data_IF_534934050334
#
_entry.id   IF_534934050334
#
_cell.length_a   1.000
_cell.length_b   1.000
_cell.length_c   1.000
_cell.angle_alpha   90.00
_cell.angle_beta   90.00
_cell.angle_gamma   90.00
#
_symmetry.space_group_name_H-M   'P 1'
#
loop_
_entity.id
_entity.type
_entity.pdbx_description
1 polymer ?
#
# COMPACT_ATOMS: atom_id res chain seq x y z
N UNK A 1 31.47 -3.49 11.01
CA UNK A 1 30.47 -3.79 10.10
C UNK A 1 31.21 -4.93 9.43
N UNK A 2 29.89 -6.26 10.02
CA UNK A 2 30.57 -7.47 10.07
C UNK A 2 30.21 -7.63 8.14
N UNK A 3 31.08 -9.42 7.68
CA UNK A 3 30.71 -9.03 6.51
C UNK A 3 28.82 -9.13 6.04
N UNK A 4 28.27 -9.68 7.14
CA UNK A 4 26.76 -9.88 7.09
C UNK A 4 25.96 -8.71 6.99
N UNK A 5 27.01 -7.43 7.52
CA UNK A 5 25.99 -6.00 7.39
C UNK A 5 26.19 -5.65 5.86
N UNK A 6 27.08 -5.94 5.62
CA UNK A 6 27.57 -5.69 4.16
C UNK A 6 26.83 -6.41 2.91
N UNK A 7 26.23 -7.49 3.55
CA UNK A 7 25.45 -7.92 2.42
C UNK A 7 24.04 -7.95 3.16
N UNK A 8 23.78 -7.03 3.98
CA UNK A 8 22.05 -6.19 4.32
C UNK A 8 22.11 -5.22 3.52
N UNK A 9 23.21 -4.52 3.62
CA UNK A 9 23.02 -2.98 2.87
C UNK A 9 23.12 -2.92 1.05
N UNK A 10 23.59 -4.17 0.65
CA UNK A 10 24.16 -4.57 -0.64
C UNK A 10 22.56 -5.54 -1.12
N UNK A 11 21.74 -5.66 -0.24
CA UNK A 11 20.74 -6.54 -0.67
C UNK A 11 19.44 -5.38 -0.51
N UNK A 12 19.53 -4.42 0.47
CA UNK A 12 18.65 -3.45 0.16
C UNK A 12 18.85 -2.25 -0.46
N UNK A 13 20.21 -1.96 -1.07
CA UNK A 13 20.54 -1.03 -1.82
C UNK A 13 20.31 -1.36 -3.55
N UNK A 14 20.28 -2.87 -3.91
CA UNK A 14 19.76 -3.09 -4.65
C UNK A 14 18.16 -3.44 -4.92
N UNK A 15 17.56 -4.09 -3.64
CA UNK A 15 16.36 -3.80 -3.63
C UNK A 15 15.56 -1.97 -4.10
N UNK A 16 16.28 -0.95 -3.28
CA UNK A 16 15.51 0.47 -3.25
C UNK A 16 15.96 0.64 -5.14
N UNK A 17 17.06 0.84 -5.56
CA UNK A 17 17.72 0.74 -7.11
C UNK A 17 16.25 -0.13 -8.05
N UNK A 18 15.66 -1.52 -7.80
CA UNK A 18 14.84 -1.55 -8.36
C UNK A 18 13.58 -0.92 -8.49
N UNK A 19 13.42 -0.84 -7.07
CA UNK A 19 11.96 -0.23 -6.93
C UNK A 19 11.90 1.15 -7.36
N UNK A 20 12.89 2.07 -7.31
CA UNK A 20 13.11 3.59 -7.85
C UNK A 20 13.40 3.25 -9.41
N UNK A 21 13.26 2.01 -10.36
CA UNK A 21 13.54 1.89 -11.82
C UNK A 21 12.53 1.34 -12.23
N UNK A 22 11.42 0.82 -11.24
CA UNK A 22 10.00 0.82 -11.32
C UNK A 22 9.45 1.96 -11.89
N UNK A 23 9.41 3.14 -10.69
CA UNK A 23 8.82 4.00 -10.93
C UNK A 23 9.44 5.00 -11.83
N UNK A 24 10.23 5.09 -12.43
CA UNK A 24 10.82 5.63 -13.63
C UNK A 24 10.52 5.62 -14.91
N UNK A 25 10.01 3.73 -15.01
CA UNK A 25 10.21 2.74 -16.40
C UNK A 25 8.45 3.78 -16.44
N UNK A 26 7.82 4.20 -15.03
CA UNK A 26 6.39 4.46 -15.73
C UNK A 26 6.24 5.96 -15.74
N UNK A 27 6.84 6.62 -15.17
CA UNK A 27 6.81 7.61 -15.39
C UNK A 27 5.92 8.44 -16.40
N UNK A 28 6.39 8.48 -17.74
CA UNK A 28 5.86 8.76 -18.69
C UNK A 28 4.65 8.25 -19.03
N UNK A 29 4.40 6.93 -19.10
CA UNK A 29 2.70 6.67 -19.25
C UNK A 29 2.07 7.08 -18.46
N UNK A 30 2.01 7.02 -16.76
CA UNK A 30 1.69 7.67 -15.87
C UNK A 30 1.77 9.20 -15.93
N UNK A 31 2.51 9.95 -16.31
CA UNK A 31 1.99 11.33 -16.30
C UNK A 31 1.11 11.89 -17.92
N UNK A 32 0.60 10.98 -18.44
CA UNK A 32 -0.34 11.18 -19.74
C UNK A 32 -1.40 11.70 -19.45
N UNK A 33 -1.96 11.35 -18.48
CA UNK A 33 -2.83 11.78 -17.91
C UNK A 33 -3.61 11.50 -16.57
N UNK A 34 -4.39 12.23 -16.27
CA UNK A 34 -5.15 11.93 -14.50
C UNK A 34 -5.95 10.54 -14.64
N UNK A 35 -6.41 10.03 -15.54
CA UNK A 35 -6.59 8.64 -15.93
C UNK A 35 -5.31 7.55 -15.52
N UNK A 36 -4.32 7.92 -16.54
CA UNK A 36 -3.23 6.84 -16.51
C UNK A 36 -2.38 6.90 -14.92
N UNK A 37 -2.42 7.88 -14.27
CA UNK A 37 -2.04 8.38 -12.92
C UNK A 37 -2.43 7.59 -12.17
N UNK A 38 -3.82 7.73 -12.07
CA UNK A 38 -4.88 7.18 -11.13
C UNK A 38 -5.50 5.91 -10.86
N UNK A 39 -5.93 5.49 -12.58
CA UNK A 39 -6.19 4.08 -12.74
C UNK A 39 -5.09 3.26 -13.61
N UNK A 40 -3.85 4.02 -13.86
CA UNK A 40 -3.61 3.07 -15.15
C UNK A 40 -3.92 2.69 -16.01
N UNK A 41 -4.69 3.30 -16.46
CA UNK A 41 -5.81 3.34 -17.76
C UNK A 41 -6.67 2.33 -17.76
N UNK A 42 -7.04 1.87 -16.67
CA UNK A 42 -8.08 0.55 -16.13
C UNK A 42 -7.64 -1.14 -17.31
N UNK A 43 -6.20 -0.52 -17.84
CA UNK A 43 -5.61 -2.02 -18.67
C UNK A 43 -5.49 -2.89 -17.80
N UNK A 44 -4.79 -2.53 -16.27
CA UNK A 44 -4.33 -4.03 -15.12
C UNK A 44 -5.00 -5.09 -15.56
N UNK A 45 -4.73 -6.42 -15.42
CA UNK A 45 -5.96 -7.39 -14.91
C UNK A 45 -6.08 -8.12 -13.79
N UNK A 46 -7.29 -8.38 -13.50
CA UNK A 46 -7.71 -8.89 -12.53
C UNK A 46 -6.82 -9.25 -10.90
N UNK A 47 -5.95 -9.78 -11.51
CA UNK A 47 -4.89 -10.52 -10.67
C UNK A 47 -3.47 -9.52 -10.09
N UNK A 48 -3.20 -9.00 -10.79
CA UNK A 48 -1.82 -7.82 -10.65
C UNK A 48 -2.50 -6.56 -10.21
N UNK A 49 -4.30 -6.14 -10.15
CA UNK A 49 -5.00 -5.55 -9.41
C UNK A 49 -5.29 -5.84 -7.79
N UNK A 50 -5.61 -7.00 -7.87
CA UNK A 50 -6.12 -7.52 -6.41
C UNK A 50 -4.99 -8.22 -5.66
N UNK A 51 -3.32 -8.46 -6.28
CA UNK A 51 -2.26 -8.55 -5.22
C UNK A 51 -1.76 -7.16 -4.89
N UNK A 52 -1.70 -6.14 -5.73
CA UNK A 52 -1.36 -4.71 -5.31
C UNK A 52 -2.17 -4.00 -3.77
N UNK A 53 -3.87 -4.47 -4.19
CA UNK A 53 -4.91 -4.02 -3.41
C UNK A 53 -4.75 -4.72 -1.73
N UNK A 54 -4.12 -6.07 -1.71
CA UNK A 54 -4.04 -6.90 -0.75
C UNK A 54 -2.71 -6.30 -0.10
N UNK A 55 -1.59 -6.67 -1.09
CA UNK A 55 0.26 -5.90 -0.44
C UNK A 55 -0.25 -4.77 0.13
N UNK A 56 -0.61 -3.89 -0.25
CA UNK A 56 -1.05 -2.45 0.23
C UNK A 56 -2.26 -2.58 1.28
N UNK A 57 -2.92 -3.62 1.55
CA UNK A 57 -3.87 -3.38 2.87
C UNK A 57 -2.54 -4.52 3.77
N UNK A 58 -1.80 -5.29 3.80
CA UNK A 58 -0.61 -5.98 4.00
C UNK A 58 0.42 -5.00 4.17
N UNK A 59 0.44 -4.01 5.22
CA UNK A 59 1.54 -2.89 5.45
C UNK A 59 2.35 -3.47 6.72
N UNK A 60 3.29 -2.33 7.24
CA UNK A 60 4.36 -2.66 8.16
C UNK A 60 3.31 -3.59 9.75
N UNK A 61 1.85 -3.53 9.52
CA UNK A 61 0.99 -3.74 10.50
C UNK A 61 1.31 -5.15 11.15
N UNK A 62 1.57 -5.77 9.44
CA UNK A 62 1.85 -7.33 9.56
C UNK A 62 3.27 -7.74 9.99
N UNK A 63 4.14 -7.02 9.61
CA UNK A 63 5.36 -7.53 10.04
C UNK A 63 5.76 -7.10 11.48
N UNK A 64 5.35 -6.05 11.85
CA UNK A 64 5.60 -5.01 13.31
C UNK A 64 3.96 -5.54 14.04
N UNK A 65 2.86 -5.30 13.84
CA UNK A 65 1.52 -5.35 14.71
C UNK A 65 1.13 -6.97 15.11
N UNK A 66 1.05 -8.10 13.87
CA UNK A 66 0.76 -9.25 13.87
C UNK A 66 1.08 -10.18 14.74
N UNK A 67 2.54 -9.98 14.69
CA UNK A 67 3.92 -10.79 15.70
C UNK A 67 3.62 -10.12 16.95
N UNK A 68 3.71 -9.07 17.50
CA UNK A 68 3.16 -8.19 18.40
C UNK A 68 2.11 -8.56 19.42
N UNK A 69 0.96 -8.71 18.70
CA UNK A 69 -0.13 -9.89 19.39
C UNK A 69 0.33 -10.60 19.68
N UNK A 70 0.63 -11.57 18.85
CA UNK A 70 1.27 -13.49 19.13
C UNK A 70 1.87 -12.95 20.10
N UNK A 71 3.11 -11.98 20.32
CA UNK A 71 4.02 -12.38 21.10
C UNK A 71 3.44 -11.97 22.82
N UNK A 72 2.47 -10.52 22.97
CA UNK A 72 1.74 -10.69 23.64
C UNK A 72 0.48 -11.37 23.92
N UNK A 73 -0.44 -11.97 23.54
CA UNK A 73 -1.34 -12.69 23.78
C UNK A 73 -1.64 -14.17 23.06
N UNK A 74 -0.43 -14.67 22.49
CA UNK A 74 -0.27 -16.04 21.65
C UNK A 74 -0.26 -16.55 20.66
N UNK A 75 -0.39 -17.24 20.51
CA UNK A 75 -1.20 -17.69 18.79
C UNK A 75 -2.26 -17.96 18.42
N UNK A 76 -3.31 -17.82 19.31
CA UNK A 76 -4.42 -18.15 19.25
C UNK A 76 -5.40 -16.69 18.82
N UNK A 77 -5.02 -15.31 18.94
CA UNK A 77 -5.73 -14.34 18.84
C UNK A 77 -4.80 -13.59 17.11
N UNK A 78 -3.96 -13.78 17.67
CA UNK A 78 -3.28 -14.04 16.25
C UNK A 78 -3.76 -14.64 14.91
N UNK A 79 -4.02 -16.17 14.85
CA UNK A 79 -4.76 -16.81 14.07
C UNK A 79 -6.08 -16.96 14.22
N UNK A 80 -7.40 -15.89 15.19
CA UNK A 80 -8.70 -15.32 14.80
C UNK A 80 -8.00 -14.49 13.91
N UNK A 81 -7.48 -13.03 14.56
CA UNK A 81 -7.19 -12.10 13.28
C UNK A 81 -7.23 -12.40 12.08
N UNK A 82 -5.91 -13.25 11.71
CA UNK A 82 -5.67 -13.19 10.61
C UNK A 82 -7.16 -14.37 9.41
N UNK A 83 -7.60 -15.07 10.21
CA UNK A 83 -8.78 -15.91 9.80
C UNK A 83 -10.17 -14.56 9.45
N UNK A 84 -9.97 -13.86 9.98
CA UNK A 84 -11.34 -12.68 10.48
C UNK A 84 -11.03 -12.16 9.12
N UNK A 85 -9.13 -11.48 8.99
CA UNK A 85 -9.47 -10.75 7.53
C UNK A 85 -9.40 -11.55 6.66
N UNK A 86 -8.95 -12.74 6.68
CA UNK A 86 -8.98 -13.82 5.16
C UNK A 86 -10.62 -13.82 4.61
N UNK A 87 -11.75 -13.79 5.81
CA UNK A 87 -12.94 -14.13 5.65
C UNK A 87 -13.37 -12.78 5.44
N UNK A 88 -13.16 -11.72 5.85
CA UNK A 88 -13.65 -10.30 5.76
C UNK A 88 -13.25 -9.50 4.38
N UNK A 89 -12.03 -9.71 4.30
CA UNK A 89 -11.49 -9.67 2.44
C UNK A 89 -12.60 -10.44 1.68
N UNK A 90 -12.54 -11.91 1.94
CA UNK A 90 -13.29 -12.61 0.81
C UNK A 90 -14.78 -12.05 0.95
N UNK A 91 -15.59 -11.82 1.63
CA UNK A 91 -16.68 -11.54 1.52
C UNK A 91 -17.16 -9.90 1.34
N UNK A 92 -16.09 -8.83 1.66
CA UNK A 92 -16.01 -7.80 1.19
C UNK A 92 -16.00 -7.67 -0.77
N UNK A 93 -14.92 -8.54 -0.91
CA UNK A 93 -14.97 -8.56 -2.71
C UNK A 93 -15.77 -9.20 -3.13
N UNK A 94 -16.73 -10.28 -2.77
CA UNK A 94 -17.79 -10.65 -3.19
C UNK A 94 -18.83 -10.14 -2.97
N UNK A 95 -19.18 -9.24 -1.86
CA UNK A 95 -20.72 -8.54 -1.71
C UNK A 95 -20.26 -7.07 -2.58
N UNK A 96 -19.48 -6.34 -2.13
CA UNK A 96 -19.19 -5.13 -2.15
C UNK A 96 -18.61 -4.41 -3.87
N UNK A 97 -17.60 -5.29 -4.03
CA UNK A 97 -16.27 -4.46 -5.13
C UNK A 97 -17.58 -4.79 -6.39
N UNK A 98 -17.34 -5.78 -7.21
CA UNK A 98 -18.90 -5.88 -8.27
C UNK A 98 -19.62 -5.03 -8.33
N UNK A 99 -20.70 -4.60 -6.86
CA UNK A 99 -21.83 -3.36 -7.03
C UNK A 99 -21.17 -2.36 -7.02
N UNK A 100 -20.32 -2.30 -6.53
CA UNK A 100 -19.72 -0.86 -6.20
C UNK A 100 -18.93 -0.73 -7.47
N UNK A 101 -18.21 -1.40 -8.21
CA UNK A 101 -17.75 -1.06 -10.47
C UNK A 101 -18.69 -0.57 -10.74
N UNK A 102 -19.98 -1.28 -10.76
CA UNK A 102 -21.23 -1.21 -11.75
C UNK A 102 -22.07 0.25 -11.52
N UNK A 103 -21.83 0.32 -10.00
CA UNK A 103 -22.69 1.52 -9.74
C UNK A 103 -21.60 2.85 -9.74
N UNK A 104 -20.17 2.60 -9.95
CA UNK A 104 -19.21 4.29 -9.91
C UNK A 104 -18.86 4.44 -11.82
N UNK A 105 -19.55 3.25 -12.37
CA UNK A 105 -19.76 3.62 -13.85
C UNK A 105 -20.95 4.64 -14.32
N UNK A 106 -22.21 3.84 -13.67
CA UNK A 106 -23.27 5.31 -13.90
C UNK A 106 -23.04 6.08 -13.03
N UNK A 107 -22.23 6.57 -11.83
CA UNK A 107 -22.89 7.60 -11.26
C UNK A 107 -21.21 8.66 -11.47
N UNK A 108 -20.82 8.94 -12.78
CA UNK A 108 -20.44 9.95 -13.42
C UNK A 108 -19.08 9.05 -13.64
N UNK A 109 -18.47 7.35 -13.54
CA UNK A 109 -17.53 7.06 -13.73
C UNK A 109 -16.73 7.22 -12.75
N UNK A 110 -16.81 7.76 -11.52
CA UNK A 110 -15.98 7.81 -10.37
C UNK A 110 -15.18 7.31 -9.51
N UNK A 111 -13.55 7.93 -9.65
CA UNK A 111 -12.72 7.96 -9.39
C UNK A 111 -12.42 7.65 -8.03
N UNK A 112 -13.46 7.80 -6.84
CA UNK A 112 -12.53 7.82 -5.98
C UNK A 112 -14.27 7.37 -4.73
N UNK A 113 -14.22 6.75 -3.89
CA UNK A 113 -14.98 7.05 -2.73
C UNK A 113 -15.70 8.47 -2.51
N UNK A 114 -15.27 9.55 -2.48
CA UNK A 114 -15.88 10.51 -1.67
C UNK A 114 -16.79 10.99 -2.98
N UNK A 115 -15.95 11.08 -3.99
CA UNK A 115 -17.01 11.23 -5.65
C UNK A 115 -17.92 10.29 -5.63
N UNK A 116 -17.89 9.18 -5.71
CA UNK A 116 -18.98 7.99 -6.27
C UNK A 116 -20.29 8.53 -4.82
N UNK A 117 -20.02 8.80 -3.84
CA UNK A 117 -20.60 9.07 -2.90
C UNK A 117 -21.33 10.44 -2.80
N UNK A 118 -20.61 11.34 -3.55
CA UNK A 118 -21.88 12.53 -3.76
C UNK A 118 -22.52 12.26 -5.37
N UNK A 119 -22.07 11.53 -6.21
CA UNK A 119 -22.82 11.28 -7.68
C UNK A 119 -23.77 10.46 -6.89
N UNK A 120 -23.57 9.16 -6.25
CA UNK A 120 -24.44 8.61 -6.05
C UNK A 120 -25.80 8.97 -5.23
N UNK A 121 -25.72 10.00 -4.29
CA UNK A 121 -26.26 10.85 -3.39
C UNK A 121 -27.29 11.96 -4.36
N UNK A 122 -26.73 12.08 -5.23
CA UNK A 122 -26.76 13.50 -6.43
C UNK A 122 -26.85 15.04 -5.37
N UNK A 123 -25.55 14.67 -4.79
CA UNK A 123 -25.16 15.92 -4.07
C UNK A 123 -24.70 17.02 -4.80
N UNK A 124 -25.44 17.76 -5.24
CA UNK A 124 -25.18 18.99 -6.19
C UNK A 124 -24.33 19.91 -5.48
N UNK A 125 -24.19 20.07 -3.97
CA UNK A 125 -23.29 21.36 -3.20
C UNK A 125 -21.95 20.29 -2.88
N UNK A 126 -21.77 19.15 -3.07
CA UNK A 126 -19.92 18.51 -2.45
C UNK A 126 -19.95 18.24 -1.27
N UNK A 127 -20.79 18.56 -0.17
CA UNK A 127 -20.76 18.70 1.25
C UNK A 127 -20.54 16.62 1.70
N UNK A 128 -20.84 16.19 1.18
CA UNK A 128 -20.52 14.68 1.15
C UNK A 128 -19.32 14.46 0.52
N UNK A 129 -18.87 14.88 -0.41
CA UNK A 129 -17.47 15.02 -1.02
C UNK A 129 -17.02 14.92 0.19
N UNK A 130 -16.91 16.34 0.25
CA UNK A 130 -15.74 16.85 1.31
C UNK A 130 -15.37 16.58 2.60
N UNK A 131 -16.77 15.90 3.14
CA UNK A 131 -16.47 15.50 4.66
C UNK A 131 -15.84 13.85 4.41
N UNK A 132 -16.43 13.43 3.27
CA UNK A 132 -15.88 11.75 3.08
C UNK A 132 -14.12 11.60 3.12
N UNK A 133 -13.88 12.87 2.03
CA UNK A 133 -12.27 13.01 1.54
C UNK A 133 -11.69 13.34 3.12
N UNK A 134 -12.14 14.63 4.03
CA UNK A 134 -11.53 14.89 5.16
C UNK A 134 -11.37 13.44 5.86
N UNK A 135 -12.18 12.81 6.09
CA UNK A 135 -12.73 11.49 7.32
C UNK A 135 -11.25 11.01 6.41
N UNK A 136 -11.20 10.16 5.43
CA UNK A 136 -10.04 9.63 4.55
C UNK A 136 -8.60 10.02 5.04
N UNK A 137 -8.98 11.15 4.50
CA UNK A 137 -7.09 11.97 4.66
C UNK A 137 -7.11 12.09 5.99
N UNK A 138 -7.55 12.46 7.29
CA UNK A 138 -7.47 11.90 8.37
C UNK A 138 -6.94 10.67 9.04
N UNK A 139 -7.88 9.72 8.34
CA UNK A 139 -7.21 8.81 9.10
C UNK A 139 -6.03 7.62 8.33
N UNK A 140 -6.00 8.12 6.87
CA UNK A 140 -4.61 8.18 6.15
C UNK A 140 -3.53 8.41 6.63
N UNK A 141 -3.41 9.45 6.71
CA UNK A 141 -2.45 10.08 7.27
C UNK A 141 -1.83 9.58 8.70
N UNK A 142 -2.71 9.38 9.88
CA UNK A 142 -2.46 8.89 10.56
C UNK A 142 -1.78 7.25 10.56
N UNK A 143 -2.56 6.77 9.74
CA UNK A 143 -1.84 5.36 9.01
C UNK A 143 -0.54 5.11 7.94
N UNK A 144 -0.62 6.27 7.49
CA UNK A 144 0.90 6.79 6.89
C UNK A 144 1.65 6.89 7.80
N UNK A 145 1.46 7.77 8.61
CA UNK A 145 2.66 8.45 9.22
C UNK A 145 2.98 6.92 10.92
N UNK A 146 2.12 5.67 10.95
CA UNK A 146 2.82 4.82 11.36
C UNK A 146 3.38 3.69 10.63
N UNK A 147 3.13 3.99 9.43
CA UNK A 147 3.79 3.15 8.69
C UNK A 147 5.46 3.75 8.79
N UNK A 148 6.09 4.91 8.64
CA UNK A 148 7.21 5.74 8.47
C UNK A 148 7.86 5.62 10.00
N UNK A 149 6.95 5.74 10.84
CA UNK A 149 7.54 5.08 12.25
C UNK A 149 8.16 3.49 12.43
N UNK A 150 7.24 2.63 11.78
CA UNK A 150 7.76 0.99 11.13
C UNK A 150 9.63 1.38 10.62
N UNK A 151 9.56 1.92 9.23
CA UNK A 151 10.35 2.23 8.41
C UNK A 151 11.64 2.74 9.63
N UNK A 152 11.28 3.76 9.95
CA UNK A 152 12.41 4.49 10.94
C UNK A 152 12.82 3.27 11.96
N UNK A 153 11.76 2.41 12.67
CA UNK A 153 12.36 1.84 13.95
C UNK A 153 13.23 0.17 13.60
N UNK A 154 12.41 -0.12 12.25
CA UNK A 154 13.08 -1.19 11.30
C UNK A 154 14.65 -0.68 11.04
N UNK A 155 14.60 0.17 10.13
CA UNK A 155 16.47 0.69 10.13
C UNK A 155 17.30 1.25 10.70
N UNK A 156 16.62 1.49 11.60
CA UNK A 156 17.67 2.00 13.28
C UNK A 156 18.11 0.59 13.84
N UNK A 157 16.94 -0.43 13.64
CA UNK A 157 17.73 -1.11 14.84
C UNK A 157 18.85 -1.99 13.79
N UNK A 158 18.64 -1.93 13.09
CA UNK A 158 19.66 -2.94 11.19
C UNK A 158 20.79 -2.40 11.20
N UNK A 159 20.68 -1.07 11.18
CA UNK A 159 22.01 0.23 10.52
C UNK A 159 22.23 0.43 12.12
N UNK A 160 21.62 0.80 13.25
CA UNK A 160 22.45 1.35 14.51
C UNK A 160 22.35 2.79 14.36
N UNK A 161 21.85 3.10 13.92
CA UNK A 161 21.72 4.76 13.28
C UNK A 161 20.54 5.41 13.66
N UNK A 162 20.71 6.59 13.59
CA UNK A 162 19.25 7.49 14.24
C UNK A 162 17.77 7.31 13.78
N UNK A 163 17.05 7.20 14.69
CA UNK A 163 15.78 7.07 14.13
C UNK A 163 15.20 8.06 13.00
N UNK A 164 15.38 9.27 13.76
CA UNK A 164 15.00 10.47 12.82
C UNK A 164 15.18 10.77 11.53
N UNK A 165 16.32 10.30 11.02
CA UNK A 165 17.52 10.22 10.17
C UNK A 165 17.14 8.54 8.98
N UNK A 166 16.99 7.58 9.80
CA UNK A 166 16.03 6.23 8.90
C UNK A 166 15.13 6.67 8.37
N UNK A 167 14.22 7.21 9.48
CA UNK A 167 12.62 7.50 8.94
C UNK A 167 12.47 8.72 7.69
N UNK A 168 13.43 9.45 7.65
CA UNK A 168 13.54 10.52 6.71
C UNK A 168 13.39 10.11 5.25
N UNK A 169 15.15 9.25 5.46
CA UNK A 169 15.39 8.84 4.35
C UNK A 169 14.33 7.53 3.60
N UNK A 170 13.72 6.57 4.53
CA UNK A 170 12.72 5.77 4.02
C UNK A 170 11.54 6.27 3.35
N UNK A 171 11.11 7.88 4.07
CA UNK A 171 10.27 8.54 3.65
C UNK A 171 10.58 9.00 2.25
N UNK A 172 11.51 9.59 2.32
CA UNK A 172 11.77 10.10 0.49
C UNK A 172 12.32 9.03 -0.18
N UNK A 173 12.57 7.36 -0.48
CA UNK A 173 12.37 7.13 -1.44
C UNK A 173 10.98 6.85 -1.49
N UNK A 174 10.78 6.00 -0.90
CA UNK A 174 9.03 6.39 -0.81
C UNK A 174 8.08 7.07 -1.70
N UNK A 175 7.99 8.33 -1.48
CA UNK A 175 7.43 9.46 -1.48
C UNK A 175 8.56 9.53 -3.50
N UNK A 176 9.69 9.77 -3.81
CA UNK A 176 10.01 9.30 -5.04
C UNK A 176 9.46 8.64 -5.78
N UNK A 177 9.18 6.97 -6.16
CA UNK A 177 9.38 6.06 -6.44
C UNK A 177 7.37 6.14 -6.86
N UNK A 178 6.84 6.74 -5.47
CA UNK A 178 5.03 6.55 -5.79
C UNK A 178 4.61 7.58 -6.30
N UNK A 179 5.02 9.08 -6.45
CA UNK A 179 5.23 10.10 -6.88
C UNK A 179 5.17 10.30 -8.44
N UNK A 180 6.65 9.56 -8.61
CA UNK A 180 6.98 9.51 -10.00
C UNK A 180 6.22 8.61 -10.92
N UNK A 181 5.55 7.43 -10.53
CA UNK A 181 5.14 6.05 -10.95
C UNK A 181 4.16 6.14 -11.26
N UNK A 182 3.24 6.88 -10.47
CA UNK A 182 1.36 6.53 -10.49
C UNK A 182 0.93 5.00 -10.01
N UNK A 183 -0.04 4.87 -10.61
CA UNK A 183 -0.97 3.62 -9.99
C UNK A 183 -0.11 1.95 -10.67
N UNK A 184 0.51 2.73 -12.00
CA UNK A 184 1.12 1.57 -12.47
C UNK A 184 2.35 0.74 -12.02
N UNK A 185 3.14 2.13 -11.37
CA UNK A 185 4.71 1.24 -10.59
C UNK A 185 4.24 1.23 -9.61
N UNK A 186 2.81 1.57 -8.60
CA UNK A 186 2.48 0.78 -7.41
C UNK A 186 2.25 -0.62 -7.24
N UNK A 187 1.56 -0.86 -8.47
CA UNK A 187 1.45 -2.35 -8.30
C UNK A 187 2.13 -3.01 -9.11
N UNK A 188 3.20 -2.52 -9.54
CA UNK A 188 4.16 -3.64 -10.28
C UNK A 188 5.26 -3.76 -8.73
N UNK A 189 5.65 -2.50 -8.47
CA UNK A 189 6.57 -2.88 -7.32
C UNK A 189 5.44 -3.43 -5.80
N UNK A 190 4.63 -3.75 -5.83
CA UNK A 190 3.85 -4.72 -4.72
C UNK A 190 3.79 -6.06 -5.43
N UNK A 191 3.68 -6.21 -6.44
CA UNK A 191 3.82 -7.42 -7.17
C UNK A 191 5.29 -8.09 -6.54
N UNK A 192 6.53 -7.31 -6.88
CA UNK A 192 7.53 -7.78 -6.46
C UNK A 192 8.11 -7.70 -4.97
N UNK A 193 7.45 -7.02 -4.33
CA UNK A 193 7.75 -6.92 -2.88
C UNK A 193 6.81 -7.97 -2.43
N UNK A 194 5.59 -8.09 -2.84
CA UNK A 194 4.58 -9.13 -2.27
C UNK A 194 5.32 -10.77 -2.41
N UNK A 195 5.89 -11.17 -3.54
CA UNK A 195 6.95 -11.93 -4.37
C UNK A 195 7.80 -12.44 -3.23
N UNK A 196 8.62 -11.29 -2.89
CA UNK A 196 9.63 -11.28 -2.08
C UNK A 196 9.00 -11.56 -0.54
N UNK A 197 8.13 -11.13 0.02
CA UNK A 197 7.63 -11.64 1.14
C UNK A 197 7.21 -13.19 1.46
N UNK A 198 6.52 -13.61 0.25
CA UNK A 198 6.11 -14.91 0.38
C UNK A 198 7.42 -15.70 0.08
N UNK A 199 8.32 -15.44 -0.97
CA UNK A 199 9.43 -16.59 -1.22
C UNK A 199 10.27 -16.11 0.13
N UNK A 200 10.33 -15.36 0.93
CA UNK A 200 10.92 -15.23 2.54
C UNK A 200 10.09 -15.94 3.62
N UNK A 201 8.79 -15.80 3.59
CA UNK A 201 8.52 -17.18 4.61
C UNK A 201 8.18 -18.26 3.94
N UNK A 202 8.65 -19.05 2.59
CA UNK A 202 8.44 -20.53 2.01
C UNK A 202 10.13 -20.80 2.45
N UNK A 203 11.11 -20.44 2.79
CA UNK A 203 12.32 -20.38 2.66
C UNK A 203 12.93 -20.69 3.87
N UNK A 204 12.30 -19.84 5.27
CA UNK A 204 12.15 -19.83 6.61
C UNK A 204 11.17 -21.08 7.09
#
# INVERSE_FOLDING_TARGET
MSADDIQVVLAMALYFVVVLAVGFFYLKKSNASSENYFLGGRGLGPWLTALSAEASDMSGWLLMGLPGIAYFTGASDAMWTAIGLAIGTYLNWKFVAKRLRKYSEVAGNAITLPDFFSNRFHDSKRVLMSVAALIILLFFCIYCGSCFVTCGKLFATLFGLDYTTMMILGALVVFVYTFVGGYLSVCTTDLIQGTIMICALVIV
#
